data_IF_408255586226
#
_entry.id   IF_408255586226
#
_cell.length_a   1.000
_cell.length_b   1.000
_cell.length_c   1.000
_cell.angle_alpha   90.00
_cell.angle_beta   90.00
_cell.angle_gamma   90.00
#
_symmetry.space_group_name_H-M   'P 1'
#
loop_
_entity.id
_entity.type
_entity.pdbx_description
1 polymer ?
#
# COMPACT_ATOMS: atom_id res chain seq x y z
N UNK A 1 30.25 -11.11 -19.37
CA UNK A 1 29.55 -10.31 -20.85
C UNK A 1 28.05 -10.75 -21.33
N UNK A 2 28.18 -12.02 -21.73
CA UNK A 2 26.51 -11.89 -21.95
C UNK A 2 25.67 -12.47 -20.82
N UNK A 3 25.81 -12.89 -19.66
CA UNK A 3 25.33 -12.64 -18.83
C UNK A 3 24.90 -11.73 -18.05
N UNK A 4 25.56 -10.25 -18.04
CA UNK A 4 25.57 -9.53 -17.50
C UNK A 4 24.65 -8.14 -18.49
N UNK A 5 24.77 -8.21 -19.49
CA UNK A 5 23.48 -7.70 -20.69
C UNK A 5 22.38 -8.34 -20.78
N UNK A 6 22.16 -9.66 -20.24
CA UNK A 6 20.91 -10.12 -20.37
C UNK A 6 20.46 -10.13 -18.89
N UNK A 7 21.32 -9.57 -17.78
CA UNK A 7 20.39 -9.02 -16.58
C UNK A 7 19.92 -7.82 -16.78
N UNK A 8 20.72 -7.04 -17.22
CA UNK A 8 20.50 -4.92 -17.71
C UNK A 8 19.45 -4.97 -18.30
N UNK A 9 19.45 -6.04 -19.50
CA UNK A 9 17.78 -6.02 -20.30
C UNK A 9 16.84 -6.32 -19.62
N UNK A 10 16.96 -7.45 -18.71
CA UNK A 10 15.94 -7.68 -17.36
C UNK A 10 15.62 -6.71 -17.07
N UNK A 11 16.53 -6.01 -15.87
CA UNK A 11 16.84 -4.75 -14.97
C UNK A 11 15.78 -4.20 -16.00
N UNK A 12 16.04 -3.43 -16.80
CA UNK A 12 15.33 -1.91 -17.47
C UNK A 12 14.15 -2.69 -18.09
N UNK A 13 13.48 -3.86 -18.37
CA UNK A 13 11.93 -4.08 -18.95
C UNK A 13 11.32 -4.04 -17.42
N UNK A 14 12.24 -4.22 -16.13
CA UNK A 14 11.02 -4.45 -14.87
C UNK A 14 11.36 -3.10 -14.30
N UNK A 15 12.05 -2.32 -14.83
CA UNK A 15 12.37 -0.65 -14.09
C UNK A 15 10.65 0.15 -13.98
N UNK A 16 9.99 0.07 -15.10
CA UNK A 16 8.76 0.35 -15.26
C UNK A 16 7.72 0.36 -14.40
N UNK A 17 7.87 -1.50 -14.24
CA UNK A 17 6.75 -2.06 -13.44
C UNK A 17 7.28 -1.62 -11.51
N UNK A 18 8.56 -1.47 -11.26
CA UNK A 18 8.81 -1.30 -9.88
C UNK A 18 8.40 0.02 -9.99
N UNK A 19 8.63 1.22 -10.76
CA UNK A 19 8.21 2.65 -10.59
C UNK A 19 6.92 2.84 -10.61
N UNK A 20 6.24 2.14 -11.42
CA UNK A 20 3.98 1.89 -11.08
C UNK A 20 3.97 1.56 -9.75
N UNK A 21 4.54 0.48 -9.36
CA UNK A 21 4.17 -0.42 -7.83
C UNK A 21 4.64 0.86 -6.77
N UNK A 22 6.04 1.83 -6.77
CA UNK A 22 6.30 2.62 -6.10
C UNK A 22 5.14 3.60 -5.74
N UNK A 23 4.64 4.30 -7.12
CA UNK A 23 3.33 5.31 -7.29
C UNK A 23 2.46 5.10 -6.47
N UNK A 24 1.73 3.50 -6.66
CA UNK A 24 0.77 2.99 -6.41
C UNK A 24 0.56 2.68 -4.68
N UNK A 25 1.77 2.01 -4.12
CA UNK A 25 2.28 2.09 -2.86
C UNK A 25 2.42 3.62 -2.00
N UNK A 26 3.12 4.97 -2.86
CA UNK A 26 2.73 6.32 -2.37
C UNK A 26 1.27 6.80 -2.21
N UNK A 27 0.61 6.47 -3.36
CA UNK A 27 -1.02 6.78 -3.09
C UNK A 27 -2.25 6.07 -1.90
N UNK A 28 -1.73 4.40 -1.54
CA UNK A 28 -2.07 3.90 -0.59
C UNK A 28 -1.65 4.78 0.98
N UNK A 29 -0.45 4.86 0.81
CA UNK A 29 -0.05 5.50 1.97
C UNK A 29 -0.39 6.89 2.09
N UNK A 30 -0.84 7.73 1.31
CA UNK A 30 -1.48 8.88 1.30
C UNK A 30 -2.76 8.97 1.95
N UNK A 31 -3.65 8.30 1.14
CA UNK A 31 -5.22 7.80 1.05
C UNK A 31 -4.84 7.37 3.06
N UNK A 32 -4.18 6.40 3.48
CA UNK A 32 -4.85 5.87 4.39
C UNK A 32 -3.74 7.11 5.41
N UNK A 33 -2.92 7.75 4.88
CA UNK A 33 -2.45 9.05 6.16
C UNK A 33 -3.86 9.85 6.80
N UNK A 34 -4.37 9.87 5.20
CA UNK A 34 -5.66 10.96 5.54
C UNK A 34 -7.06 10.27 6.27
N UNK A 35 -6.97 9.34 6.17
CA UNK A 35 -8.18 8.16 6.94
C UNK A 35 -7.82 8.47 8.00
N UNK A 36 -6.54 7.44 8.81
CA UNK A 36 -6.03 7.83 9.64
C UNK A 36 -5.94 9.25 10.67
N UNK A 37 -6.05 10.15 9.90
CA UNK A 37 -5.88 11.41 11.05
C UNK A 37 -7.54 11.88 11.36
N UNK A 38 -8.28 11.57 10.25
CA UNK A 38 -9.87 11.26 10.47
C UNK A 38 -10.55 10.35 11.59
N UNK A 39 -9.35 9.53 11.47
CA UNK A 39 -10.25 8.15 12.63
C UNK A 39 -9.33 8.42 14.34
N UNK A 40 -8.24 9.59 13.93
CA UNK A 40 -7.93 9.81 15.15
C UNK A 40 -8.42 9.69 16.27
N UNK A 41 -9.12 10.92 16.43
CA UNK A 41 -10.35 11.19 17.55
C UNK A 41 -11.84 10.75 17.36
N UNK A 42 -11.87 9.97 16.59
CA UNK A 42 -13.15 9.65 16.10
C UNK A 42 -14.18 8.45 16.81
N UNK A 43 -14.83 8.32 17.20
CA UNK A 43 -15.57 7.61 18.11
C UNK A 43 -16.80 6.24 17.17
N UNK A 44 -16.14 6.61 16.56
CA UNK A 44 -17.31 5.69 15.20
C UNK A 44 -16.83 6.10 13.82
N UNK A 45 -16.91 4.71 12.80
CA UNK A 45 -16.50 4.69 11.71
C UNK A 45 -17.78 5.50 10.73
N UNK A 46 -17.48 6.89 10.44
CA UNK A 46 -18.39 7.34 9.13
C UNK A 46 -18.56 6.00 7.68
N UNK A 47 -20.10 6.35 7.33
CA UNK A 47 -19.84 5.77 5.55
C UNK A 47 -18.99 6.03 4.62
N UNK A 48 -19.14 7.71 4.62
CA UNK A 48 -18.12 7.90 3.77
C UNK A 48 -16.32 7.40 3.61
N UNK A 49 -16.13 7.34 5.13
CA UNK A 49 -14.51 6.72 5.26
C UNK A 49 -14.44 5.38 4.99
N UNK A 50 -15.59 4.57 5.56
CA UNK A 50 -15.81 3.22 5.14
C UNK A 50 -15.94 2.88 3.52
N UNK A 51 -16.64 3.79 2.82
CA UNK A 51 -16.63 3.83 1.71
C UNK A 51 -15.45 3.99 0.59
N UNK A 52 -14.69 5.21 0.96
CA UNK A 52 -13.28 5.65 0.77
C UNK A 52 -12.16 4.31 0.99
N UNK A 53 -11.96 3.49 2.34
CA UNK A 53 -10.83 2.73 2.41
C UNK A 53 -11.61 1.37 1.46
N UNK A 54 -12.89 1.02 1.29
CA UNK A 54 -13.13 -0.05 0.42
C UNK A 54 -13.15 -0.03 -0.80
N UNK A 55 -13.02 1.63 -1.48
CA UNK A 55 -12.65 2.14 -3.06
C UNK A 55 -11.15 2.04 -2.94
N UNK A 56 -10.24 2.13 -1.86
CA UNK A 56 -8.88 2.09 -1.69
C UNK A 56 -8.42 0.42 -2.35
N UNK A 57 -9.06 -0.23 -1.37
CA UNK A 57 -9.01 -1.88 -1.44
C UNK A 57 -9.29 -2.10 -3.09
N UNK A 58 -10.02 -1.80 -3.58
CA UNK A 58 -10.34 -2.04 -4.62
C UNK A 58 -9.95 -1.97 -5.88
N UNK A 59 -9.30 -0.62 -5.98
CA UNK A 59 -8.62 -0.07 -6.75
C UNK A 59 -7.15 -0.70 -6.99
N UNK A 60 -6.74 -1.31 -5.15
CA UNK A 60 -5.35 -2.03 -5.54
C UNK A 60 -5.61 -3.53 -5.70
N UNK A 61 -6.74 -3.90 -5.49
CA UNK A 61 -7.01 -5.75 -6.38
C UNK A 61 -6.88 -5.48 -8.06
N UNK A 62 -7.56 -4.32 -8.50
CA UNK A 62 -7.58 -4.07 -9.60
C UNK A 62 -6.21 -3.94 -10.57
N UNK A 63 -5.35 -3.35 -9.49
CA UNK A 63 -4.04 -3.21 -10.53
C UNK A 63 -3.34 -4.92 -10.41
N UNK A 64 -3.78 -5.52 -9.94
CA UNK A 64 -3.29 -6.81 -10.33
C UNK A 64 -1.88 -7.18 -9.91
N UNK A 65 -1.37 -6.51 -8.66
CA UNK A 65 0.03 -6.92 -8.34
C UNK A 65 0.11 -7.97 -7.15
N UNK A 66 0.95 -8.79 -8.11
CA UNK A 66 1.25 -9.97 -7.44
C UNK A 66 2.48 -10.15 -6.48
N UNK A 67 2.90 -10.31 -5.61
CA UNK A 67 4.34 -10.48 -4.11
C UNK A 67 4.39 -9.58 -3.11
N UNK A 68 3.18 -9.26 -2.87
CA UNK A 68 3.00 -8.37 -1.32
C UNK A 68 1.86 -9.29 -0.60
N UNK A 69 2.06 -10.57 -0.07
CA UNK A 69 1.04 -10.86 0.69
C UNK A 69 0.57 -10.15 1.78
N UNK A 70 1.79 -9.80 2.22
CA UNK A 70 1.51 -8.99 3.64
C UNK A 70 0.70 -7.20 3.49
N UNK A 71 1.07 -6.77 2.52
CA UNK A 71 0.19 -5.73 2.21
C UNK A 71 -0.98 -5.83 1.65
N UNK A 72 -1.53 -7.22 0.72
CA UNK A 72 -2.88 -7.62 0.96
C UNK A 72 -3.38 -8.08 1.80
N UNK A 73 -2.78 -8.52 2.68
CA UNK A 73 -3.56 -9.19 4.10
C UNK A 73 -4.43 -8.13 4.96
N UNK A 74 -3.08 -7.11 4.97
CA UNK A 74 -3.83 -5.50 5.78
C UNK A 74 -4.78 -4.95 4.96
N UNK A 75 -4.82 -5.02 3.67
CA UNK A 75 -5.69 -4.08 3.00
C UNK A 75 -7.09 -5.27 2.73
N UNK A 76 -7.02 -6.61 3.06
CA UNK A 76 -8.19 -7.17 3.27
C UNK A 76 -8.32 -6.90 4.86
N UNK A 77 -8.07 -7.07 5.61
CA UNK A 77 -8.42 -6.84 7.03
C UNK A 77 -9.14 -5.13 7.00
N UNK A 78 -8.41 -4.32 6.49
CA UNK A 78 -9.41 -2.94 5.93
C UNK A 78 -10.38 -3.00 5.27
N UNK A 79 -10.59 -3.86 3.93
CA UNK A 79 -11.83 -3.65 3.69
C UNK A 79 -12.63 -4.86 4.39
N UNK A 80 -12.48 -5.75 5.16
CA UNK A 80 -13.31 -6.40 6.53
C UNK A 80 -14.00 -5.43 7.04
N UNK A 81 -12.83 -4.57 7.90
CA UNK A 81 -13.35 -3.82 9.03
C UNK A 81 -14.27 -2.25 8.38
N UNK A 82 -14.04 -2.26 7.10
CA UNK A 82 -15.10 -1.18 6.20
C UNK A 82 -16.17 -1.74 5.81
N UNK A 83 -16.40 -3.34 5.41
CA UNK A 83 -17.46 -3.73 5.18
C UNK A 83 -18.51 -3.94 5.90
N UNK A 84 -18.27 -4.13 7.10
CA UNK A 84 -19.62 -4.66 8.00
C UNK A 84 -20.62 -3.29 7.95
N UNK A 85 -21.60 -3.69 8.88
CA UNK A 85 -22.76 -2.50 8.81
C UNK A 85 -22.07 -1.45 9.62
N UNK A 86 -22.89 -0.55 9.50
CA UNK A 86 -22.48 0.85 10.09
C UNK A 86 -22.29 0.34 11.89
N UNK A 87 -23.45 -0.35 12.20
CA UNK A 87 -23.39 -0.35 13.62
C UNK A 87 -22.15 -0.96 14.50
N UNK A 88 -21.79 -2.31 13.25
CA UNK A 88 -20.65 -3.24 13.41
C UNK A 88 -19.20 -2.66 13.10
N UNK A 89 -18.93 -1.49 12.73
CA UNK A 89 -17.75 -1.51 12.54
C UNK A 89 -17.59 -0.73 13.61
N UNK A 90 -16.34 -1.05 13.98
CA UNK A 90 -15.07 -0.84 15.01
C UNK A 90 -13.95 0.11 14.23
N UNK A 91 -13.99 1.12 15.08
CA UNK A 91 -12.91 2.30 14.80
C UNK A 91 -11.40 1.85 15.55
N UNK A 92 -11.74 1.24 16.11
CA UNK A 92 -10.31 0.27 16.78
C UNK A 92 -9.49 -0.84 15.56
N UNK A 93 -10.46 -1.35 14.94
CA UNK A 93 -10.17 -2.40 14.37
C UNK A 93 -9.66 -1.79 12.65
N UNK A 94 -10.43 -0.06 12.80
CA UNK A 94 -10.45 0.72 11.63
C UNK A 94 -8.75 1.17 11.64
N UNK A 95 -8.64 1.76 12.85
CA UNK A 95 -7.17 2.45 13.37
C UNK A 95 -6.27 0.95 12.85
N UNK A 96 -6.54 0.30 13.61
CA UNK A 96 -5.10 -0.97 13.64
C UNK A 96 -4.61 -0.81 12.16
N UNK A 97 -5.71 -1.70 11.46
CA UNK A 97 -5.80 -1.79 9.87
C UNK A 97 -5.29 -0.62 9.29
N UNK A 98 -5.55 0.66 9.68
CA UNK A 98 -4.86 2.08 8.74
C UNK A 98 -3.27 2.32 9.31
N UNK A 99 -3.41 1.71 10.78
CA UNK A 99 -1.25 2.02 11.45
C UNK A 99 -0.52 0.79 10.88
N UNK A 100 -0.97 0.02 10.37
CA UNK A 100 -0.98 -1.53 9.80
C UNK A 100 -0.43 -0.85 8.31
N UNK A 101 -1.32 -0.42 7.75
CA UNK A 101 -0.92 0.30 6.11
C UNK A 101 0.18 0.74 6.28
N UNK A 102 -0.13 2.13 7.25
CA UNK A 102 0.86 3.19 7.26
C UNK A 102 2.77 2.69 7.43
N UNK A 103 2.68 1.59 8.12
CA UNK A 103 3.44 1.30 8.84
C UNK A 103 4.34 0.22 6.93
N UNK A 104 3.81 -0.66 6.48
CA UNK A 104 3.91 -1.06 5.42
C UNK A 104 4.25 -0.35 4.57
N UNK A 105 3.33 0.58 4.22
CA UNK A 105 4.01 1.21 3.10
C UNK A 105 5.28 2.19 3.29
N UNK A 106 5.46 2.89 4.57
CA UNK A 106 6.52 3.48 4.60
C UNK A 106 7.96 2.77 4.91
N UNK A 107 7.79 1.52 5.27
CA UNK A 107 8.85 0.49 5.27
C UNK A 107 9.10 0.12 3.63
N UNK A 108 7.67 0.32 2.84
CA UNK A 108 8.26 -0.49 1.52
C UNK A 108 8.94 1.06 0.80
N UNK A 109 8.22 2.38 0.68
CA UNK A 109 8.81 3.62 0.21
C UNK A 109 10.54 3.46 0.80
N UNK A 110 10.46 3.54 2.12
CA UNK A 110 12.32 3.43 2.23
C UNK A 110 12.90 2.42 1.60
N UNK A 111 12.24 1.26 1.48
CA UNK A 111 13.24 -0.22 0.64
C UNK A 111 13.55 0.28 -0.73
N UNK A 112 12.90 0.78 -1.30
CA UNK A 112 12.95 1.40 -2.87
C UNK A 112 13.93 2.58 -3.13
N UNK A 113 13.79 3.49 -2.20
CA UNK A 113 14.74 4.90 -1.86
C UNK A 113 16.12 4.14 -1.34
N UNK A 114 16.26 2.73 -0.79
CA UNK A 114 17.59 2.51 -0.31
C UNK A 114 17.96 1.37 -1.36
N UNK A 115 17.17 0.90 -2.20
CA UNK A 115 17.73 -0.26 -3.22
C UNK A 115 17.84 1.01 -4.51
N UNK A 116 17.40 1.84 -5.10
CA UNK A 116 17.73 3.23 -6.01
C UNK A 116 18.73 3.64 -5.49
N UNK A 117 19.18 3.90 -4.06
CA UNK A 117 20.68 4.44 -3.82
C UNK A 117 21.70 3.68 -4.27
N UNK A 118 21.50 2.18 -3.98
CA UNK A 118 22.48 1.25 -3.51
C UNK A 118 22.78 0.98 -5.48
N UNK A 119 21.59 1.06 -6.17
CA UNK A 119 21.85 0.86 -7.87
C UNK A 119 22.90 2.04 -8.18
N UNK A 120 22.16 3.42 -7.70
CA UNK A 120 23.04 4.35 -8.58
C UNK A 120 24.98 4.63 -8.12
N UNK A 121 25.01 3.66 -6.65
CA UNK A 121 26.07 3.45 -6.26
C UNK A 121 27.17 2.72 -7.31
N UNK A 122 26.84 1.84 -8.08
CA UNK A 122 27.71 0.25 -8.30
C UNK A 122 27.61 0.82 -9.90
N UNK A 123 27.67 2.01 -10.57
CA UNK A 123 27.77 2.94 -11.36
C UNK A 123 28.93 3.52 -11.85
#
# INVERSE_FOLDING_TARGET
>A
MKIEAAQREAEEAVSPIKEGFAQITAKIFDSASEMAERMKDAEFVSGSLAKRARQMCEWYQLMNFTGDTSLENVLEQLQTAAGREAKQRSPEEMRTALGDLLRMTSVHSKKLLDEDRLSALEL
#
